data_IF_044684238117
#
_entry.id   IF_044684238117
#
_cell.length_a   1.000
_cell.length_b   1.000
_cell.length_c   1.000
_cell.angle_alpha   90.00
_cell.angle_beta   90.00
_cell.angle_gamma   90.00
#
_symmetry.space_group_name_H-M   'P 1'
#
loop_
_entity.id
_entity.type
_entity.pdbx_description
1 polymer ?
#
# COMPACT_ATOMS: atom_id res chain seq x y z
N UNK A 1 -11.49 -0.75 13.19
CA UNK A 1 -10.26 -0.16 13.52
C UNK A 1 -10.27 0.60 15.39
N UNK A 2 -10.77 1.87 15.40
CA UNK A 2 -10.61 2.29 16.78
C UNK A 2 -11.27 1.37 18.16
N UNK A 3 -12.38 0.99 17.79
CA UNK A 3 -13.13 0.03 19.04
C UNK A 3 -12.04 -1.65 19.18
N UNK A 4 -11.12 -2.16 18.39
CA UNK A 4 -10.12 -3.18 18.23
C UNK A 4 -8.71 -2.76 18.67
N UNK A 5 -8.45 -1.63 17.88
CA UNK A 5 -6.94 -0.89 18.57
C UNK A 5 -6.77 -0.22 18.71
N UNK A 6 -7.79 1.16 19.04
CA UNK A 6 -6.98 2.19 20.05
C UNK A 6 -6.31 1.91 21.48
N UNK A 7 -5.16 2.82 21.44
CA UNK A 7 -4.71 2.70 22.98
C UNK A 7 -4.10 3.89 23.42
N UNK A 8 -4.75 4.39 24.38
CA UNK A 8 -4.38 5.98 25.58
C UNK A 8 -2.60 5.92 25.40
N UNK A 9 -2.37 7.37 24.71
CA UNK A 9 -0.66 7.26 24.83
C UNK A 9 0.03 7.13 23.29
N UNK A 10 -1.08 6.63 22.57
CA UNK A 10 0.15 5.67 20.93
C UNK A 10 -0.66 6.24 19.83
N UNK A 11 -0.07 6.71 19.59
CA UNK A 11 -0.62 7.06 18.00
C UNK A 11 -0.19 5.99 16.82
N UNK A 12 -1.53 5.43 16.31
CA UNK A 12 -1.25 4.00 15.71
C UNK A 12 -2.30 4.29 14.35
N UNK A 13 -1.47 3.96 13.60
CA UNK A 13 -1.94 3.58 12.10
C UNK A 13 -2.54 1.84 11.39
N UNK A 14 -3.44 1.82 11.41
CA UNK A 14 -3.73 0.26 11.13
C UNK A 14 -4.12 0.47 8.90
N UNK A 15 -3.70 -0.04 8.68
CA UNK A 15 -3.10 -0.13 6.73
C UNK A 15 -3.77 -1.18 6.42
N UNK A 16 -4.85 -1.27 5.68
CA UNK A 16 -5.47 -2.18 5.14
C UNK A 16 -4.73 -1.95 4.02
N UNK A 17 -4.07 -3.79 3.22
CA UNK A 17 -3.89 -3.68 2.04
C UNK A 17 -4.47 -4.48 1.15
N UNK A 18 -5.63 -4.58 1.07
CA UNK A 18 -6.75 -4.96 0.04
C UNK A 18 -6.55 -4.28 -1.24
N UNK A 19 -7.31 -4.22 -2.26
CA UNK A 19 -7.12 -4.28 -4.01
C UNK A 19 -6.73 -2.55 -3.72
N UNK A 20 -7.12 -2.06 -2.66
CA UNK A 20 -7.08 -0.56 -2.50
C UNK A 20 -6.47 -0.62 -1.07
N UNK A 21 -4.99 0.71 -1.15
CA UNK A 21 -4.76 0.43 0.75
C UNK A 21 -5.46 1.62 1.09
N UNK A 22 -6.37 1.24 2.28
CA UNK A 22 -6.90 2.31 3.04
C UNK A 22 -6.02 2.92 4.68
N UNK A 23 -5.99 3.53 4.91
CA UNK A 23 -5.39 3.96 5.98
C UNK A 23 -6.49 4.44 7.49
N UNK A 24 -6.35 4.31 8.59
CA UNK A 24 -7.36 4.34 9.92
C UNK A 24 -5.71 5.20 10.91
N UNK A 25 -6.03 6.49 11.18
CA UNK A 25 -4.81 6.88 11.99
C UNK A 25 -5.64 7.38 13.34
N UNK A 26 -5.19 6.88 14.58
CA UNK A 26 -5.59 6.92 16.07
C UNK A 26 -4.90 7.51 16.58
N UNK A 27 -5.36 8.62 17.23
CA UNK A 27 -4.31 9.44 18.60
C UNK A 27 -5.05 9.00 19.55
N UNK A 28 -4.21 7.93 20.35
CA UNK A 28 -5.34 7.23 21.38
C UNK A 28 -6.10 6.86 21.04
N UNK A 29 -7.25 7.41 21.49
CA UNK A 29 -8.88 6.68 21.11
C UNK A 29 -9.47 7.57 20.00
N UNK A 30 -8.63 8.49 19.91
CA UNK A 30 -9.40 9.64 18.88
C UNK A 30 -9.18 9.20 17.20
N UNK A 31 -10.17 9.01 16.23
CA UNK A 31 -9.82 9.26 15.18
C UNK A 31 -9.07 10.24 14.66
N UNK A 32 -8.29 10.34 13.93
CA UNK A 32 -7.80 11.90 13.37
C UNK A 32 -7.90 11.51 11.70
N UNK A 33 -7.42 10.51 11.12
CA UNK A 33 -7.64 10.41 10.02
C UNK A 33 -8.20 8.87 8.91
N UNK A 34 -9.12 9.37 7.72
CA UNK A 34 -9.43 8.08 7.58
C UNK A 34 -9.42 8.20 5.80
N UNK A 35 -8.43 7.50 5.59
CA UNK A 35 -7.95 7.81 3.66
C UNK A 35 -8.17 6.60 3.03
N UNK A 36 -8.10 6.64 1.50
CA UNK A 36 -7.79 6.08 0.94
C UNK A 36 -6.10 6.64 0.65
N UNK A 37 -4.93 5.63 0.38
CA UNK A 37 -3.54 5.91 -0.05
C UNK A 37 -3.58 5.53 -1.68
N UNK A 38 -4.06 5.08 -2.34
CA UNK A 38 -3.67 4.54 -3.57
C UNK A 38 -3.94 3.12 -3.63
N UNK A 39 -3.25 2.54 -4.87
CA UNK A 39 -3.42 0.81 -4.95
C UNK A 39 -2.01 0.13 -4.19
N UNK A 40 -3.33 -1.38 -3.75
CA UNK A 40 -2.64 -1.89 -2.72
C UNK A 40 -2.84 -3.20 -3.85
N UNK A 41 -3.09 -3.93 -3.51
CA UNK A 41 -2.53 -5.63 -4.60
C UNK A 41 -3.24 -5.31 -5.82
N UNK A 42 -4.52 -4.25 -6.33
CA UNK A 42 -4.92 -4.50 -7.27
C UNK A 42 -4.08 -4.48 -8.84
N UNK A 43 -2.94 -3.60 -8.98
CA UNK A 43 -2.21 -3.49 -9.52
C UNK A 43 -0.92 -4.78 -9.94
N UNK A 44 -0.57 -5.26 -8.69
CA UNK A 44 0.09 -6.39 -8.43
C UNK A 44 -0.35 -7.74 -8.94
N UNK A 45 -1.55 -7.68 -8.37
CA UNK A 45 -2.63 -9.59 -8.99
C UNK A 45 -2.57 -9.27 -10.33
N UNK A 46 -2.74 -8.01 -10.97
CA UNK A 46 -3.74 -8.22 -12.49
C UNK A 46 -2.37 -8.05 -12.96
N UNK A 47 -1.12 -7.54 -12.72
CA UNK A 47 0.31 -7.57 -13.37
C UNK A 47 0.93 -8.74 -13.90
N UNK A 48 0.93 -9.55 -12.70
CA UNK A 48 0.97 -10.54 -12.16
C UNK A 48 0.60 -12.22 -12.91
N UNK A 49 -0.96 -11.98 -12.91
CA UNK A 49 -1.72 -12.52 -13.65
C UNK A 49 -1.53 -12.86 -14.95
N UNK A 50 -1.28 -10.99 -15.58
CA UNK A 50 -0.92 -11.04 -17.46
C UNK A 50 0.38 -11.81 -17.81
N UNK A 51 1.30 -11.77 -16.73
CA UNK A 51 2.69 -12.15 -17.20
C UNK A 51 3.29 -13.31 -16.78
N UNK A 52 2.26 -14.03 -15.67
CA UNK A 52 2.75 -15.23 -15.10
C UNK A 52 1.60 -16.13 -15.16
N UNK A 53 0.44 -15.47 -15.00
CA UNK A 53 -1.09 -16.57 -14.77
C UNK A 53 -1.22 -17.03 -13.72
N UNK A 54 -0.54 -16.39 -12.31
CA UNK A 54 -0.61 -16.11 -11.22
C UNK A 54 -1.79 -15.15 -10.90
N UNK A 55 -2.34 -15.87 -9.43
CA UNK A 55 -3.25 -14.39 -8.96
C UNK A 55 -2.92 -13.68 -8.37
N UNK A 56 -1.94 -13.76 -7.84
CA UNK A 56 -1.34 -12.73 -6.52
C UNK A 56 0.25 -13.23 -6.70
N UNK A 57 1.00 -12.01 -6.67
CA UNK A 57 2.54 -12.45 -6.15
C UNK A 57 2.56 -12.84 -4.65
N UNK A 58 3.24 -14.45 -4.82
CA UNK A 58 3.25 -14.79 -3.49
C UNK A 58 4.44 -14.60 -2.78
N UNK A 59 3.83 -13.91 -1.31
CA UNK A 59 4.96 -13.15 -0.60
C UNK A 59 6.05 -11.63 -1.02
N UNK A 60 5.45 -11.63 -2.52
CA UNK A 60 6.33 -10.21 -3.11
C UNK A 60 7.17 -10.78 -3.61
N UNK A 61 7.56 -12.42 -4.02
CA UNK A 61 8.97 -12.69 -4.75
C UNK A 61 9.45 -11.93 -5.99
N UNK A 62 8.25 -12.23 -6.86
CA UNK A 62 8.49 -11.79 -8.23
C UNK A 62 8.97 -9.98 -8.10
N UNK A 63 8.16 -9.38 -7.60
CA UNK A 63 8.59 -7.97 -7.14
C UNK A 63 9.94 -8.03 -6.75
N UNK A 64 10.04 -8.88 -5.55
CA UNK A 64 11.77 -8.99 -5.10
C UNK A 64 12.80 -9.17 -6.11
N UNK A 65 12.45 -9.82 -6.88
CA UNK A 65 13.60 -10.33 -7.89
C UNK A 65 13.88 -9.37 -8.93
N UNK A 66 12.98 -8.48 -9.15
CA UNK A 66 13.01 -6.97 -9.98
C UNK A 66 13.59 -5.85 -9.12
N UNK A 67 13.80 -4.99 -9.96
CA UNK A 67 14.84 -3.81 -9.82
C UNK A 67 13.70 -2.49 -9.93
N UNK A 68 13.35 -1.73 -9.24
CA UNK A 68 13.03 -0.60 -8.86
C UNK A 68 13.25 0.06 -10.06
N UNK A 69 12.14 0.86 -10.80
CA UNK A 69 12.58 1.51 -12.00
C UNK A 69 12.35 3.22 -11.57
N UNK A 70 13.00 3.47 -11.47
CA UNK A 70 13.29 5.25 -10.34
C UNK A 70 11.99 6.42 -11.93
N UNK A 71 12.36 6.19 -12.58
CA UNK A 71 11.45 7.04 -14.25
C UNK A 71 9.85 6.62 -13.75
N UNK A 72 9.80 5.44 -14.17
CA UNK A 72 8.45 4.65 -14.23
C UNK A 72 7.61 4.93 -12.44
N UNK A 73 8.60 4.77 -11.42
CA UNK A 73 7.97 4.98 -10.39
C UNK A 73 7.70 6.98 -10.52
N UNK A 74 8.42 7.35 -10.63
CA UNK A 74 7.64 9.47 -10.75
C UNK A 74 6.82 9.20 -11.64
N UNK A 75 6.48 8.78 -12.55
CA UNK A 75 5.67 8.73 -13.55
C UNK A 75 4.33 8.64 -12.68
N UNK A 76 4.30 7.06 -12.26
CA UNK A 76 2.89 6.36 -11.64
C UNK A 76 2.64 7.78 -10.39
N UNK A 77 3.75 8.19 -9.48
CA UNK A 77 3.67 8.88 -8.48
C UNK A 77 2.63 10.31 -9.10
N UNK A 78 3.05 10.82 -10.10
CA UNK A 78 2.58 12.05 -11.06
C UNK A 78 1.09 12.15 -11.30
N UNK A 79 0.22 11.00 -10.95
CA UNK A 79 -0.99 10.85 -11.21
C UNK A 79 -1.79 11.65 -10.80
N UNK A 80 -2.76 12.13 -11.27
CA UNK A 80 -3.77 13.40 -10.25
C UNK A 80 -4.47 12.66 -9.32
N UNK A 81 -4.47 11.51 -9.19
CA UNK A 81 -5.38 10.93 -7.71
C UNK A 81 -4.29 11.65 -6.87
N UNK A 82 -3.01 11.38 -6.62
CA UNK A 82 -2.64 11.87 -5.37
C UNK A 82 -2.11 13.25 -5.10
N UNK A 83 -2.72 14.09 -5.72
CA UNK A 83 -2.36 15.22 -5.58
C UNK A 83 -3.90 16.14 -5.54
N UNK A 84 -5.34 15.17 -5.50
CA UNK A 84 -6.66 15.48 -4.82
C UNK A 84 -6.41 16.20 -3.58
N UNK A 85 -7.23 17.28 -3.19
CA UNK A 85 -7.48 18.02 -1.94
C UNK A 85 -8.54 17.33 -1.36
N UNK A 86 -9.02 16.57 -0.09
CA UNK A 86 -10.41 16.40 -0.04
C UNK A 86 -10.37 14.98 0.67
N UNK A 87 -12.09 14.39 1.01
CA UNK A 87 -12.11 13.03 1.20
C UNK A 87 -11.49 11.97 -0.12
N UNK A 88 -10.98 10.85 -0.22
CA UNK A 88 -9.87 10.22 -1.30
C UNK A 88 -10.97 8.74 -0.90
N UNK A 89 -11.80 8.66 -1.98
CA UNK A 89 -12.29 7.45 -2.24
C UNK A 89 -11.63 7.03 -4.02
N UNK A 90 -10.44 6.20 -3.70
CA UNK A 90 -10.23 5.63 -5.26
C UNK A 90 -10.95 4.26 -5.40
N UNK A 91 -11.94 3.76 -6.18
CA UNK A 91 -12.48 2.92 -6.77
C UNK A 91 -11.38 1.81 -8.08
N UNK A 92 -11.88 1.35 -8.70
CA UNK A 92 -11.40 0.08 -9.47
C UNK A 92 -11.07 0.90 -10.95
N UNK A 93 -11.66 2.03 -10.58
CA UNK A 93 -11.79 3.08 -11.90
C UNK A 93 -10.38 3.84 -12.08
N UNK A 94 -9.61 4.15 -10.80
CA UNK A 94 -8.10 4.89 -11.21
C UNK A 94 -6.84 3.87 -11.62
N UNK A 95 -6.93 3.08 -11.20
CA UNK A 95 -5.91 2.17 -10.92
C UNK A 95 -6.10 0.76 -11.87
N UNK A 96 -5.97 0.38 -13.03
CA UNK A 96 -6.52 -0.41 -13.59
C UNK A 96 -5.35 -0.91 -14.90
N UNK A 97 -5.34 -2.27 -15.11
CA UNK A 97 -4.46 -2.47 -16.24
C UNK A 97 -4.08 -1.12 -17.48
N UNK A 98 -5.20 -0.74 -18.03
CA UNK A 98 -5.72 -0.03 -19.20
C UNK A 98 -4.78 1.41 -18.83
N UNK A 99 -4.85 1.97 -17.78
CA UNK A 99 -4.12 3.00 -17.17
C UNK A 99 -2.87 2.36 -17.34
N UNK A 100 -2.27 1.36 -16.55
CA UNK A 100 -0.89 0.94 -16.50
C UNK A 100 -0.57 0.74 -17.39
N UNK A 101 -0.73 0.17 -19.02
CA UNK A 101 -0.63 0.34 -20.16
C UNK A 101 -0.36 1.57 -21.10
N UNK A 102 -1.43 2.15 -20.54
CA UNK A 102 -0.67 3.77 -21.23
C UNK A 102 0.77 4.26 -20.27
N UNK A 103 0.43 4.13 -19.13
CA UNK A 103 1.88 4.43 -18.26
C UNK A 103 3.15 3.85 -18.75
N UNK A 104 3.09 2.79 -19.24
CA UNK A 104 4.24 2.09 -19.81
C UNK A 104 5.16 2.24 -21.20
N UNK A 105 3.62 2.94 -22.22
CA UNK A 105 4.18 3.49 -23.37
C UNK A 105 5.68 4.19 -23.33
N UNK A 106 6.01 4.76 -22.63
CA UNK A 106 7.11 5.28 -22.79
C UNK A 106 8.49 4.64 -22.05
N UNK A 107 8.09 3.24 -21.40
CA UNK A 107 9.19 2.49 -20.58
C UNK A 107 9.36 0.98 -21.79
N UNK A 108 9.02 0.87 -22.83
CA UNK A 108 8.94 -0.64 -23.59
C UNK A 108 9.95 -1.64 -23.30
N UNK A 109 10.88 -1.34 -22.74
CA UNK A 109 11.94 -2.40 -22.59
C UNK A 109 12.21 -2.97 -20.95
N UNK A 110 11.25 -2.30 -20.11
CA UNK A 110 10.98 -2.60 -19.10
C UNK A 110 10.67 -4.14 -18.87
N UNK A 111 11.78 -5.08 -18.27
CA UNK A 111 11.19 -6.30 -17.69
C UNK A 111 10.38 -6.16 -16.58
N UNK A 112 9.14 -7.67 -17.34
CA UNK A 112 7.63 -7.03 -16.48
C UNK A 112 8.03 -7.61 -14.98
N UNK A 113 9.53 -8.10 -14.21
CA UNK A 113 9.77 -8.42 -13.06
C UNK A 113 10.02 -7.07 -12.09
N UNK A 114 10.36 -5.95 -12.88
CA UNK A 114 11.10 -4.83 -12.86
C UNK A 114 9.35 -3.85 -12.95
N UNK A 115 8.88 -3.81 -13.66
CA UNK A 115 7.44 -3.35 -13.35
C UNK A 115 6.38 -3.66 -12.51
N UNK A 116 7.09 -5.38 -11.85
CA UNK A 116 6.19 -5.54 -10.24
C UNK A 116 6.88 -5.29 -9.23
N UNK A 117 8.28 -5.39 -9.14
CA UNK A 117 8.93 -4.49 -8.26
C UNK A 117 8.59 -3.13 -8.30
N UNK A 118 8.41 -2.25 -9.19
CA UNK A 118 8.09 -0.81 -9.15
C UNK A 118 6.77 -0.46 -8.78
N UNK A 119 5.54 -1.17 -9.00
CA UNK A 119 4.42 -1.20 -8.45
C UNK A 119 4.40 -1.52 -7.26
N UNK A 120 5.06 -2.16 -6.87
CA UNK A 120 5.27 -2.75 -5.05
C UNK A 120 5.84 -1.49 -4.26
N UNK A 121 6.72 -0.58 -5.03
CA UNK A 121 7.23 0.52 -4.35
C UNK A 121 6.30 1.74 -4.31
N UNK A 122 5.60 1.80 -5.08
CA UNK A 122 4.25 2.67 -5.20
C UNK A 122 3.50 2.21 -4.16
N UNK A 123 2.66 1.03 -3.69
CA UNK A 123 2.33 1.06 -2.86
C UNK A 123 2.70 1.65 -1.90
N UNK A 124 4.03 0.92 -1.34
CA UNK A 124 4.49 1.59 0.04
C UNK A 124 4.76 2.96 -0.07
N UNK A 125 5.19 3.43 -0.92
CA UNK A 125 5.15 5.06 -1.30
C UNK A 125 4.01 6.01 -0.68
N UNK A 126 3.43 5.45 -1.75
CA UNK A 126 1.96 5.94 -1.34
C UNK A 126 1.29 6.39 -0.37
N UNK A 127 1.24 4.88 0.41
CA UNK A 127 0.93 5.01 1.93
C UNK A 127 2.09 5.36 2.89
N UNK A 128 3.11 5.69 2.32
CA UNK A 128 4.07 6.20 4.07
C UNK A 128 3.79 7.94 3.22
N UNK A 129 3.83 7.99 2.49
CA UNK A 129 3.32 9.80 1.99
C UNK A 129 2.09 10.28 2.58
N UNK A 130 1.34 9.14 2.53
CA UNK A 130 -0.25 9.80 3.12
C UNK A 130 0.10 10.09 4.72
N UNK A 131 0.65 8.97 5.24
CA UNK A 131 1.00 9.18 6.86
C UNK A 131 1.38 10.50 6.95
N UNK A 132 2.51 10.76 6.27
CA UNK A 132 3.77 11.78 6.99
C UNK A 132 3.19 13.26 6.54
N UNK A 133 1.91 13.40 5.58
CA UNK A 133 0.59 13.98 5.14
C UNK A 133 -0.38 14.48 6.52
N UNK A 134 -0.45 13.51 7.68
CA UNK A 134 -1.03 13.15 8.28
C UNK A 134 -1.05 14.42 9.17
N UNK A 135 -2.34 14.47 10.29
CA UNK A 135 -2.12 15.41 11.09
C UNK A 135 -1.47 15.52 12.66
N UNK A 136 -1.37 13.74 12.76
CA UNK A 136 -0.32 13.50 13.82
C UNK A 136 0.89 12.37 13.39
N UNK A 137 1.97 12.05 14.03
CA UNK A 137 2.49 11.37 13.68
C UNK A 137 2.40 9.84 14.07
N UNK A 138 2.11 9.00 13.53
CA UNK A 138 2.36 7.50 14.06
C UNK A 138 3.09 7.11 15.00
N UNK A 139 3.64 6.52 15.77
CA UNK A 139 4.31 5.71 16.30
C UNK A 139 4.49 4.50 16.02
N UNK A 140 3.30 3.71 15.89
CA UNK A 140 3.73 1.96 15.58
C UNK A 140 2.50 2.16 13.99
N UNK A 141 2.73 0.92 13.34
CA UNK A 141 1.71 0.90 12.06
C UNK A 141 1.63 -0.49 12.34
N UNK A 142 0.38 -0.96 11.93
CA UNK A 142 -0.57 -2.09 11.58
C UNK A 142 -0.92 -2.55 10.71
N UNK A 143 -0.32 -3.82 9.96
CA UNK A 143 -0.92 -4.05 8.72
C UNK A 143 -2.05 -5.40 8.30
N UNK A 144 -3.13 -4.64 7.78
CA UNK A 144 -4.18 -5.83 7.91
C UNK A 144 -4.44 -6.44 6.19
N UNK A 145 -5.39 -6.75 5.66
CA UNK A 145 -5.72 -7.50 4.49
C UNK A 145 -4.96 -8.28 3.79
N UNK A 146 -5.07 -8.48 2.55
CA UNK A 146 -3.92 -9.62 2.08
C UNK A 146 -2.20 -9.32 1.59
N UNK A 147 -2.32 -7.45 1.32
CA UNK A 147 -0.86 -7.27 1.71
C UNK A 147 -0.38 -7.52 2.61
N UNK A 148 -0.79 -7.59 3.91
CA UNK A 148 -0.29 -8.47 4.74
C UNK A 148 0.78 -9.73 5.42
N UNK A 149 0.78 -10.81 4.15
CA UNK A 149 1.14 -11.84 3.72
C UNK A 149 2.30 -11.56 2.70
N UNK A 150 2.62 -10.12 2.42
CA UNK A 150 3.41 -9.89 1.07
C UNK A 150 4.99 -9.08 1.73
N UNK A 151 5.71 -9.63 2.10
CA UNK A 151 7.11 -9.94 3.07
C UNK A 151 7.43 -9.00 2.07
N UNK A 152 8.17 -8.82 0.83
CA UNK A 152 8.67 -7.72 0.36
C UNK A 152 8.28 -6.59 0.47
N UNK A 153 6.42 -6.09 0.06
CA UNK A 153 5.67 -4.98 0.33
C UNK A 153 6.07 -4.30 1.79
N UNK A 154 6.28 -5.42 2.62
CA UNK A 154 6.13 -4.72 4.14
C UNK A 154 7.49 -4.35 4.35
N UNK A 155 8.28 -5.18 3.91
CA UNK A 155 9.83 -4.49 4.11
C UNK A 155 10.20 -2.63 3.19
N UNK A 156 9.39 -3.07 1.96
CA UNK A 156 9.30 -1.78 1.59
C UNK A 156 8.86 -0.33 2.39
N UNK A 157 7.34 -0.47 2.71
CA UNK A 157 7.07 -0.03 3.66
C UNK A 157 7.74 0.26 4.53
N UNK A 158 8.45 -0.78 5.21
CA UNK A 158 9.06 -0.23 6.81
C UNK A 158 10.38 0.92 6.39
N UNK A 159 10.85 0.30 5.47
CA UNK A 159 12.02 1.39 4.90
C UNK A 159 11.26 2.84 4.49
N UNK A 160 10.13 2.71 4.15
CA UNK A 160 9.42 4.41 3.25
C UNK A 160 9.19 4.76 4.60
N UNK A 161 9.02 4.44 5.74
CA UNK A 161 8.00 5.10 6.88
C UNK A 161 9.57 5.33 7.83
N UNK A 162 10.15 4.47 7.95
CA UNK A 162 11.42 4.60 8.98
C UNK A 162 11.53 5.98 9.61
N UNK A 163 11.96 5.99 10.88
CA UNK A 163 11.76 4.87 12.03
C UNK A 163 10.46 4.16 12.12
N UNK A 164 8.95 4.06 12.10
CA UNK A 164 7.84 3.65 12.19
C UNK A 164 8.34 2.35 12.27
N UNK A 165 7.51 1.41 13.10
CA UNK A 165 8.03 -0.08 13.19
C UNK A 165 6.92 -0.67 12.17
N UNK A 166 6.79 -1.62 11.34
CA UNK A 166 5.86 -1.95 10.85
C UNK A 166 5.52 -3.66 10.99
N UNK A 167 4.30 -3.91 11.82
CA UNK A 167 4.05 -5.04 12.11
C UNK A 167 2.42 -5.11 11.30
N UNK A 168 1.97 -6.69 11.75
CA UNK A 168 0.47 -6.92 11.15
C UNK A 168 0.18 -6.67 12.61
N UNK A 169 -1.58 -6.70 12.31
CA UNK A 169 -2.40 -6.84 13.12
C UNK A 169 -2.94 -7.85 14.16
N UNK A 170 -1.98 -9.07 13.45
CA UNK A 170 -1.50 -10.22 14.40
C UNK A 170 -0.76 -10.07 15.91
N UNK A 171 0.17 -9.27 15.65
CA UNK A 171 0.87 -8.58 17.17
C UNK A 171 -0.52 -7.93 18.22
N UNK A 172 -1.37 -7.45 17.53
CA UNK A 172 -2.36 -7.11 18.39
C UNK A 172 -3.61 -8.25 18.82
N UNK A 173 -3.47 -9.41 18.23
CA UNK A 173 -4.23 -10.24 18.95
C UNK A 173 -5.50 -10.52 17.55
N UNK A 174 -4.95 -9.92 16.57
CA UNK A 174 -5.81 -9.88 15.25
C UNK A 174 -5.36 -10.43 13.96
N UNK A 175 -5.91 -11.30 13.93
CA UNK A 175 -5.67 -12.33 12.42
C UNK A 175 -5.78 -11.16 11.23
N UNK A 176 -4.92 -10.50 10.46
CA UNK A 176 -4.94 -9.97 9.23
C UNK A 176 -5.97 -10.10 8.58
N UNK A 177 -6.57 -11.08 8.32
CA UNK A 177 -7.60 -11.21 7.47
C UNK A 177 -8.99 -11.26 7.74
N UNK A 178 -9.14 -10.88 9.21
CA UNK A 178 -10.36 -11.02 10.15
C UNK A 178 -10.81 -9.58 9.88
N UNK A 179 -9.76 -8.72 10.01
CA UNK A 179 -10.25 -7.04 10.33
C UNK A 179 -11.11 -6.64 9.59
N UNK A 180 -11.41 -6.70 8.38
CA UNK A 180 -12.42 -6.23 7.52
C UNK A 180 -13.78 -7.28 7.68
N UNK A 181 -13.29 -7.65 8.17
CA UNK A 181 -15.36 -9.17 8.69
C UNK A 181 -15.29 -8.59 9.85
N UNK A 182 -14.95 -7.75 10.73
CA UNK A 182 -15.28 -6.95 12.06
C UNK A 182 -15.86 -6.57 12.30
#
# INVERSE_FOLDING_TARGET
>A
HAAAFARPGINRAIVNIGGIANITLLEGKTLRMGCDSGPGNTLLDHWIQRHRQHSYDRDGQWAAAGTVQPGLLRQLQGHNYFTRSGPRSSGKEAFNLAWLDEQLRGFPDLAAADVQATLAQLTAETIARALQAAPVIASELYVCGGGAHNSDLLRRLEAAIAPVRVQTTAALGIDPDWVEAM
#
